data_IF_912264520926
#
_entry.id   IF_912264520926
#
_cell.length_a   1.000
_cell.length_b   1.000
_cell.length_c   1.000
_cell.angle_alpha   90.00
_cell.angle_beta   90.00
_cell.angle_gamma   90.00
#
_symmetry.space_group_name_H-M   'P 1'
#
loop_
_entity.id
_entity.type
_entity.pdbx_description
1 polymer ?
#
# COMPACT_ATOMS: atom_id res chain seq x y z
N UNK A 1 -30.06 -5.47 -5.76
CA UNK A 1 -29.88 -4.57 -6.43
C UNK A 1 -29.91 -3.56 -4.77
N UNK A 2 -30.18 -3.84 -3.62
CA UNK A 2 -29.88 -2.91 -2.33
C UNK A 2 -28.68 -2.98 -1.85
N UNK A 3 -28.32 -4.62 -1.85
CA UNK A 3 -27.57 -4.80 -0.97
C UNK A 3 -26.09 -5.05 -1.88
N UNK A 4 -25.83 -4.66 -3.27
CA UNK A 4 -24.42 -4.38 -4.10
C UNK A 4 -24.27 -3.25 -4.20
N UNK A 5 -25.05 -2.05 -3.84
CA UNK A 5 -24.92 -0.74 -3.80
C UNK A 5 -24.23 -0.41 -2.23
N UNK A 6 -24.86 -1.37 -1.33
CA UNK A 6 -24.15 -0.91 -0.02
C UNK A 6 -22.83 -1.43 0.02
N UNK A 7 -22.66 -3.08 -0.88
CA UNK A 7 -21.30 -3.43 -0.70
C UNK A 7 -20.26 -2.46 -1.51
N UNK A 8 -20.55 -1.88 -3.03
CA UNK A 8 -20.17 -1.05 -3.18
C UNK A 8 -19.10 0.13 -2.68
N UNK A 9 -20.98 0.95 -1.99
CA UNK A 9 -20.31 2.06 -1.31
C UNK A 9 -19.33 1.75 -0.27
N UNK A 10 -19.35 0.54 0.31
CA UNK A 10 -18.32 0.07 1.35
C UNK A 10 -16.89 0.02 0.83
N UNK A 11 -17.10 -0.35 -0.47
CA UNK A 11 -15.98 -0.53 -1.21
C UNK A 11 -14.71 0.42 -1.49
N UNK A 12 -16.03 1.60 -1.48
CA UNK A 12 -15.48 2.78 -1.72
C UNK A 12 -14.84 3.69 -1.12
N UNK A 13 -15.45 3.71 -0.12
CA UNK A 13 -15.22 4.39 1.51
C UNK A 13 -13.19 3.73 2.17
N UNK A 14 -13.01 2.78 1.04
CA UNK A 14 -11.78 2.25 1.75
C UNK A 14 -10.77 3.52 0.99
N UNK A 15 -11.28 4.04 -0.24
CA UNK A 15 -10.08 4.81 -0.84
C UNK A 15 -9.99 6.59 -0.35
N UNK A 16 -10.79 6.57 0.37
CA UNK A 16 -10.66 7.55 1.61
C UNK A 16 -9.14 7.54 1.97
N UNK A 17 -8.68 9.36 1.78
CA UNK A 17 -7.27 9.62 2.46
C UNK A 17 -7.22 8.88 3.84
N UNK A 18 -5.90 7.62 3.90
CA UNK A 18 -5.41 7.85 5.30
C UNK A 18 -4.88 8.89 6.45
N UNK A 19 -5.23 9.00 7.65
CA UNK A 19 -4.58 9.86 8.26
C UNK A 19 -3.06 9.99 8.43
N UNK A 20 -2.78 11.14 8.51
CA UNK A 20 -0.72 11.08 9.16
C UNK A 20 -0.45 9.95 9.40
N UNK A 21 0.78 9.46 9.49
CA UNK A 21 0.80 8.82 10.51
C UNK A 21 0.88 9.78 12.11
N UNK A 22 0.62 9.01 12.97
CA UNK A 22 1.48 9.40 14.13
C UNK A 22 2.57 8.32 14.74
N UNK A 23 3.71 9.21 15.61
CA UNK A 23 4.93 8.58 15.86
C UNK A 23 4.68 7.24 16.80
N UNK A 24 4.79 6.12 16.34
CA UNK A 24 5.17 4.83 17.02
C UNK A 24 6.29 4.20 17.27
N UNK A 25 6.18 2.69 17.12
CA UNK A 25 7.57 2.36 17.93
C UNK A 25 7.95 0.94 16.31
N UNK A 26 9.26 1.20 15.82
CA UNK A 26 9.84 0.15 15.05
C UNK A 26 10.04 1.00 13.91
N UNK A 27 10.49 -0.09 12.52
CA UNK A 27 11.17 0.70 11.41
C UNK A 27 10.25 -0.42 10.44
N UNK A 28 9.15 -0.66 9.78
CA UNK A 28 8.96 -1.85 8.80
C UNK A 28 9.96 -2.14 7.78
N UNK A 29 10.64 -0.43 7.17
CA UNK A 29 11.79 -0.58 6.06
C UNK A 29 12.72 -0.77 6.57
N UNK A 30 13.45 -0.53 7.54
CA UNK A 30 15.00 -1.32 8.06
C UNK A 30 14.59 -3.03 8.18
N UNK A 31 13.72 -3.02 8.14
CA UNK A 31 13.26 -4.98 8.97
C UNK A 31 13.24 -5.47 7.22
N UNK A 32 12.62 -4.93 6.38
CA UNK A 32 12.52 -5.45 4.93
C UNK A 32 13.44 -5.42 4.31
N UNK A 33 14.37 -4.36 4.34
CA UNK A 33 15.97 -3.84 4.25
C UNK A 33 16.76 -5.01 4.43
N UNK A 34 16.56 -5.51 5.79
CA UNK A 34 17.58 -6.59 6.58
C UNK A 34 17.71 -7.91 5.95
N UNK A 35 16.51 -8.31 5.45
CA UNK A 35 15.84 -9.50 4.59
C UNK A 35 15.95 -9.63 3.52
N UNK A 36 16.57 -8.40 3.10
CA UNK A 36 16.14 -8.45 1.20
C UNK A 36 17.67 -8.68 0.45
N UNK A 37 17.65 -9.85 -0.06
CA UNK A 37 18.87 -10.62 -1.10
C UNK A 37 19.06 -9.67 -2.27
N UNK A 38 18.12 -9.47 -2.74
CA UNK A 38 18.05 -8.72 -4.13
C UNK A 38 18.87 -7.18 -4.08
N UNK A 39 20.26 -7.30 -4.73
CA UNK A 39 20.48 -5.42 -4.04
C UNK A 39 19.66 -4.47 -4.62
N UNK A 40 19.47 -4.88 -6.01
CA UNK A 40 18.73 -3.55 -6.77
C UNK A 40 17.01 -3.26 -6.08
N UNK A 41 16.44 -4.52 -5.46
CA UNK A 41 15.45 -4.12 -4.62
C UNK A 41 15.65 -3.38 -3.39
N UNK A 42 16.56 -4.03 -2.59
CA UNK A 42 17.05 -3.26 -1.31
C UNK A 42 17.50 -1.79 -1.56
N UNK A 43 18.48 -1.13 -2.51
CA UNK A 43 18.12 0.05 -3.31
C UNK A 43 17.08 0.92 -3.24
N UNK A 44 16.48 0.21 -3.83
CA UNK A 44 14.78 1.24 -4.02
C UNK A 44 14.26 1.28 -2.41
N UNK A 45 14.22 0.64 -1.54
CA UNK A 45 13.72 0.28 -0.41
C UNK A 45 14.42 1.00 0.13
N UNK A 46 15.66 1.15 0.28
CA UNK A 46 16.90 2.04 0.86
C UNK A 46 15.92 3.61 0.70
N UNK A 47 16.07 4.14 -0.47
CA UNK A 47 15.42 5.46 -0.93
C UNK A 47 13.75 6.06 -0.37
N UNK A 48 13.39 4.56 -0.53
CA UNK A 48 11.80 4.59 -0.03
C UNK A 48 11.86 5.20 1.26
N UNK A 49 12.41 4.62 1.86
CA UNK A 49 12.59 4.69 3.43
C UNK A 49 13.19 5.91 3.48
N UNK A 50 14.16 6.49 3.05
CA UNK A 50 14.38 8.00 3.10
C UNK A 50 13.57 9.22 3.01
N UNK A 51 12.64 8.71 1.82
CA UNK A 51 11.89 9.63 1.35
C UNK A 51 10.59 10.20 1.99
N UNK A 52 10.10 8.78 2.79
CA UNK A 52 9.03 8.45 3.51
C UNK A 52 9.42 9.45 4.87
N UNK A 53 10.70 9.11 5.48
CA UNK A 53 11.27 10.00 7.10
C UNK A 53 11.72 11.82 6.41
N UNK A 54 11.97 11.73 5.22
CA UNK A 54 11.40 13.44 4.78
C UNK A 54 10.43 13.75 4.78
N UNK A 55 9.67 13.12 3.79
CA UNK A 55 7.95 13.58 4.11
C UNK A 55 6.91 13.79 5.80
N UNK A 56 7.52 12.49 6.37
CA UNK A 56 6.75 12.40 7.69
C UNK A 56 7.60 12.26 8.80
N UNK A 57 8.71 12.87 8.93
CA UNK A 57 9.58 12.87 10.30
C UNK A 57 9.93 11.73 10.28
N UNK A 58 9.20 10.39 10.09
CA UNK A 58 9.40 9.36 10.96
C UNK A 58 9.33 7.85 9.92
N UNK A 59 10.00 7.03 10.05
CA UNK A 59 10.19 5.86 9.24
C UNK A 59 8.17 5.04 9.10
N UNK A 60 8.14 4.31 8.29
CA UNK A 60 7.16 3.67 8.45
C UNK A 60 7.21 2.61 9.59
N UNK A 61 5.86 2.87 10.20
CA UNK A 61 5.92 2.09 11.71
C UNK A 61 4.48 1.38 11.81
N UNK A 62 4.87 0.03 12.70
CA UNK A 62 3.47 -0.24 13.07
C UNK A 62 2.51 0.62 13.66
N UNK A 63 1.16 0.41 14.42
CA UNK A 63 0.54 1.09 14.77
C UNK A 63 0.16 2.50 14.86
N UNK A 64 0.71 3.04 13.74
CA UNK A 64 0.69 4.24 14.02
C UNK A 64 -0.24 5.23 13.23
N UNK A 65 -1.68 4.84 13.55
CA UNK A 65 -2.55 5.29 13.51
C UNK A 65 -3.69 5.06 12.47
N UNK A 66 -2.79 4.67 11.09
CA UNK A 66 -2.91 4.41 9.80
C UNK A 66 -3.56 2.63 9.57
N UNK A 67 -3.91 2.52 9.02
CA UNK A 67 -4.42 1.28 8.39
C UNK A 67 -3.67 0.72 7.23
N UNK A 68 -2.67 0.10 7.64
CA UNK A 68 -1.51 -0.63 6.29
C UNK A 68 -2.07 -1.34 5.43
N UNK A 69 -3.24 -2.33 5.60
CA UNK A 69 -4.31 -2.81 4.45
C UNK A 69 -5.04 -2.22 3.59
N UNK A 70 -5.55 -1.07 4.45
CA UNK A 70 -5.92 -0.28 3.49
C UNK A 70 -5.30 0.61 2.60
N UNK A 71 -3.86 1.19 3.14
CA UNK A 71 -2.80 1.86 2.11
C UNK A 71 -2.38 1.10 1.28
N UNK A 72 -2.32 0.02 1.52
CA UNK A 72 -1.33 -1.25 0.25
C UNK A 72 -2.96 -1.68 -0.65
N UNK A 73 -4.15 -1.76 -0.25
CA UNK A 73 -5.14 -1.68 -0.96
C UNK A 73 -5.12 -0.55 -2.07
N UNK A 74 -5.34 0.72 -1.70
CA UNK A 74 -5.02 2.24 -1.99
C UNK A 74 -3.53 2.52 -3.59
N UNK A 75 -2.48 1.60 -2.69
CA UNK A 75 -1.25 1.84 -3.47
C UNK A 75 -1.43 0.88 -4.81
N UNK A 76 -1.96 -0.22 -4.41
CA UNK A 76 -1.96 -1.72 -5.56
C UNK A 76 -2.99 -0.93 -6.55
N UNK A 77 -4.20 0.22 -6.16
CA UNK A 77 -5.23 0.39 -7.29
C UNK A 77 -4.43 1.77 -7.99
N UNK A 78 -3.44 2.76 -7.26
CA UNK A 78 -2.80 3.02 -8.40
C UNK A 78 -1.46 2.60 -9.13
N UNK A 79 -1.31 1.59 -8.86
CA UNK A 79 -0.28 0.67 -9.91
C UNK A 79 -1.01 0.22 -10.81
N UNK A 80 -2.56 0.07 -10.51
CA UNK A 80 -3.05 -0.38 -11.94
C UNK A 80 -3.11 0.84 -13.10
N UNK A 81 -3.16 2.53 -12.71
CA UNK A 81 -3.39 3.08 -13.27
C UNK A 81 -1.99 3.55 -13.85
N UNK A 82 -0.87 3.19 -13.07
CA UNK A 82 0.53 3.95 -13.88
C UNK A 82 1.19 2.73 -14.45
N UNK A 83 0.50 0.93 -14.23
CA UNK A 83 1.24 0.59 -15.06
C UNK A 83 0.66 0.64 -16.50
N UNK A 84 -0.88 0.99 -16.75
CA UNK A 84 -1.20 0.93 -17.74
C UNK A 84 -0.80 2.65 -18.75
N UNK A 85 -0.64 3.79 -18.16
CA UNK A 85 -0.90 4.24 -18.36
C UNK A 85 0.90 4.74 -18.99
N UNK A 86 1.82 3.31 -18.45
CA UNK A 86 2.91 3.55 -19.06
C UNK A 86 3.20 2.21 -19.81
N UNK A 87 1.82 1.94 -20.44
CA UNK A 87 2.33 0.21 -21.59
C UNK A 87 1.99 -0.80 -20.75
N UNK A 88 2.24 -1.22 -19.56
CA UNK A 88 2.98 -2.34 -18.75
C UNK A 88 1.38 -3.21 -18.47
N UNK A 89 0.76 -3.25 -19.50
CA UNK A 89 -0.90 -4.45 -19.09
C UNK A 89 -0.22 -5.47 -18.58
N UNK A 90 0.21 -6.24 -18.48
CA UNK A 90 0.52 -7.16 -17.71
C UNK A 90 0.79 -6.79 -16.06
N UNK A 91 1.50 -5.57 -15.89
CA UNK A 91 1.74 -5.40 -14.61
C UNK A 91 0.33 -4.82 -13.70
N UNK A 92 -0.35 -4.27 -14.74
CA UNK A 92 -1.51 -3.92 -13.93
C UNK A 92 -2.62 -4.73 -14.06
N UNK A 93 -2.47 -5.93 -14.68
CA UNK A 93 -3.51 -7.50 -14.50
C UNK A 93 -2.98 -7.91 -13.20
N UNK A 94 -1.53 -8.09 -12.77
CA UNK A 94 -0.77 -8.52 -11.36
C UNK A 94 -1.29 -7.72 -10.53
N UNK A 95 -1.33 -6.56 -10.34
CA UNK A 95 -2.23 -5.31 -9.41
C UNK A 95 -3.69 -5.51 -9.39
N UNK A 96 -4.39 -5.53 -10.62
CA UNK A 96 -5.72 -6.56 -9.96
C UNK A 96 -6.02 -8.07 -9.40
N UNK A 97 -4.93 -8.54 -9.54
CA UNK A 97 -5.18 -10.10 -8.93
C UNK A 97 -4.79 -9.61 -7.03
N UNK A 98 -3.68 -8.63 -6.93
CA UNK A 98 -3.03 -8.22 -5.48
C UNK A 98 -4.33 -7.71 -5.18
N UNK A 99 -5.34 -6.59 -5.39
CA UNK A 99 -6.35 -6.09 -5.31
C UNK A 99 -7.08 -7.33 -4.72
N UNK A 100 -7.52 -8.16 -5.92
CA UNK A 100 -9.04 -8.71 -5.50
C UNK A 100 -8.49 -9.76 -3.99
N UNK A 101 -6.84 -10.48 -3.95
CA UNK A 101 -6.20 -10.53 -3.15
C UNK A 101 -6.71 -10.26 -1.36
N UNK A 102 -6.53 -8.65 -1.40
CA UNK A 102 -6.68 -7.97 -0.53
C UNK A 102 -7.93 -7.53 -0.14
N UNK A 103 -8.94 -7.50 -1.15
CA UNK A 103 -10.12 -7.47 -0.74
C UNK A 103 -10.50 -8.68 0.20
N UNK A 104 -10.06 -10.26 -0.22
CA UNK A 104 -10.66 -11.08 0.60
C UNK A 104 -9.30 -11.21 1.98
N UNK A 105 -9.12 -10.94 2.10
CA UNK A 105 -7.84 -10.67 3.51
C UNK A 105 -9.21 -9.65 4.07
N UNK A 106 -9.25 -8.29 4.21
CA UNK A 106 -10.18 -7.18 4.41
C UNK A 106 -11.36 -7.31 4.79
N UNK A 107 -12.32 -8.59 4.34
CA UNK A 107 -13.76 -9.11 4.69
C UNK A 107 -13.52 -10.11 6.14
N UNK A 108 -12.26 -11.08 6.20
CA UNK A 108 -11.89 -11.88 7.50
C UNK A 108 -11.96 -10.95 8.79
#
# INVERSE_FOLDING_TARGET
>A
MSDDRAQLAALAARLAPEPDPAPADGDVWAEIIARTSDPRLRALYVERRAQGIARYGVPLQRVNGRNHAVDALQEAVDLVAYAEAAGYPQVAAEAEGIIRRLLELLRG
#
